data_IF_241386279635
#
_entry.id   IF_241386279635
#
_cell.length_a   1.000
_cell.length_b   1.000
_cell.length_c   1.000
_cell.angle_alpha   90.00
_cell.angle_beta   90.00
_cell.angle_gamma   90.00
#
_symmetry.space_group_name_H-M   'P 1'
#
loop_
_entity.id
_entity.type
_entity.pdbx_description
1 polymer ?
#
# COMPACT_ATOMS: atom_id res chain seq x y z
N UNK A 1 19.80 -5.14 -6.24
CA UNK A 1 20.53 -5.21 -5.18
C UNK A 1 19.78 -5.13 -3.99
N UNK A 2 18.66 -4.02 -3.54
CA UNK A 2 18.04 -3.84 -2.53
C UNK A 2 16.45 -4.59 -2.76
N UNK A 3 16.12 -5.31 -3.25
CA UNK A 3 14.94 -6.08 -3.49
C UNK A 3 15.87 -7.68 -2.86
N UNK A 4 16.93 -7.50 -3.41
CA UNK A 4 17.58 -8.93 -3.07
C UNK A 4 17.56 -8.88 -1.44
N UNK A 5 18.10 -8.04 -0.58
CA UNK A 5 18.94 -7.76 0.70
C UNK A 5 17.33 -7.93 1.17
N UNK A 6 16.01 -7.24 0.58
CA UNK A 6 14.88 -7.07 1.23
C UNK A 6 14.29 -8.24 1.01
N UNK A 7 13.96 -8.97 -0.06
CA UNK A 7 13.54 -10.64 0.00
C UNK A 7 14.36 -11.31 1.04
N UNK A 8 15.75 -11.81 1.14
CA UNK A 8 15.98 -12.25 2.57
C UNK A 8 15.96 -11.82 4.02
N UNK A 9 15.36 -10.75 4.05
CA UNK A 9 15.50 -10.48 5.30
C UNK A 9 13.67 -10.87 5.84
N UNK A 10 13.20 -11.26 4.50
CA UNK A 10 11.68 -11.87 4.68
C UNK A 10 11.68 -13.24 4.72
N UNK A 11 13.02 -14.22 4.71
CA UNK A 11 13.20 -14.99 4.45
C UNK A 11 12.69 -15.84 3.02
N UNK A 12 12.59 -15.03 1.98
CA UNK A 12 12.29 -15.23 0.56
C UNK A 12 13.01 -15.12 -0.71
N UNK A 13 13.04 -15.78 -1.72
CA UNK A 13 13.94 -15.86 -2.83
C UNK A 13 13.17 -14.16 -3.35
N UNK A 14 13.42 -13.53 -4.37
CA UNK A 14 13.19 -11.76 -5.06
C UNK A 14 11.87 -12.02 -5.75
N UNK A 15 12.26 -13.39 -6.41
CA UNK A 15 10.86 -13.65 -7.16
C UNK A 15 9.58 -14.10 -6.81
N UNK A 16 9.74 -14.83 -5.14
CA UNK A 16 8.63 -14.85 -4.59
C UNK A 16 8.00 -13.41 -3.96
N UNK A 17 8.58 -12.38 -3.93
CA UNK A 17 8.24 -10.93 -3.37
C UNK A 17 6.91 -10.62 -4.57
N UNK A 18 5.97 -10.16 -4.21
CA UNK A 18 4.63 -9.25 -4.61
C UNK A 18 5.24 -8.53 -5.73
N UNK A 19 4.47 -7.86 -6.78
CA UNK A 19 5.25 -6.88 -7.56
C UNK A 19 5.69 -5.24 -7.41
N UNK A 20 4.73 -5.46 -6.43
CA UNK A 20 5.07 -4.07 -5.91
C UNK A 20 6.45 -3.78 -4.84
N UNK A 21 6.72 -5.25 -4.28
CA UNK A 21 7.90 -5.16 -3.49
C UNK A 21 9.54 -5.52 -4.26
N UNK A 22 8.89 -5.96 -5.36
CA UNK A 22 10.30 -5.78 -6.53
C UNK A 22 10.55 -4.56 -6.95
N UNK A 23 10.18 -3.53 -6.77
CA UNK A 23 10.66 -2.31 -7.14
C UNK A 23 12.11 -1.62 -6.09
N UNK A 24 13.21 -1.48 -6.82
CA UNK A 24 14.06 -1.57 -5.89
C UNK A 24 14.14 -0.06 -4.62
N UNK A 25 12.81 0.82 -5.63
CA UNK A 25 12.84 2.14 -4.84
C UNK A 25 12.11 1.64 -3.38
N UNK A 26 11.13 0.79 -3.58
CA UNK A 26 10.56 0.66 -2.34
C UNK A 26 11.02 -0.43 -1.66
N UNK A 27 11.86 -1.32 -2.09
CA UNK A 27 12.69 -2.31 -1.16
C UNK A 27 14.07 -1.06 -0.44
N UNK A 28 14.28 0.02 -1.25
CA UNK A 28 15.01 0.98 -0.48
C UNK A 28 14.47 1.70 0.71
N UNK A 29 13.25 2.12 0.91
CA UNK A 29 12.23 2.61 1.28
C UNK A 29 12.43 1.98 2.87
N UNK A 30 11.69 0.58 2.72
CA UNK A 30 11.27 -0.55 3.58
C UNK A 30 12.89 -0.72 4.20
N UNK A 31 13.95 -1.27 3.54
CA UNK A 31 15.01 -1.17 4.05
C UNK A 31 15.70 0.01 5.19
N UNK A 32 14.96 1.04 4.73
CA UNK A 32 15.70 2.17 5.31
C UNK A 32 15.08 2.60 7.35
N UNK A 33 13.11 1.91 6.43
CA UNK A 33 12.49 2.34 7.66
C UNK A 33 12.66 0.86 8.78
N UNK A 34 13.18 -0.56 8.41
CA UNK A 34 13.34 -1.74 8.98
C UNK A 34 14.32 -1.60 10.71
N UNK A 35 14.87 -0.22 10.90
CA UNK A 35 15.50 0.20 12.52
C UNK A 35 14.43 -0.02 13.39
N UNK A 36 13.41 -0.17 13.40
CA UNK A 36 12.85 -0.83 14.49
C UNK A 36 11.74 -1.25 14.33
N UNK A 37 10.35 -1.46 15.20
CA UNK A 37 8.97 -2.10 15.04
C UNK A 37 8.69 -1.43 14.17
N UNK A 38 8.16 -1.70 12.75
CA UNK A 38 8.12 -1.39 11.45
C UNK A 38 6.40 -2.00 11.35
N UNK A 39 5.44 -1.04 10.90
CA UNK A 39 3.81 -1.63 10.00
C UNK A 39 3.95 -0.88 8.80
N UNK A 40 4.14 -1.36 7.77
CA UNK A 40 3.99 -0.27 6.59
C UNK A 40 2.92 -1.15 5.90
N UNK A 41 2.01 -0.50 4.74
CA UNK A 41 1.18 -0.77 3.85
C UNK A 41 1.85 -0.59 2.68
N UNK A 42 1.95 -1.36 1.37
CA UNK A 42 2.70 -0.93 0.23
C UNK A 42 1.23 -1.24 -0.70
N UNK A 43 1.32 -0.44 -1.24
CA UNK A 43 0.32 -0.78 -2.18
C UNK A 43 0.32 -0.37 -4.30
N UNK A 44 0.31 -1.84 -4.56
CA UNK A 44 0.57 -1.61 -6.26
C UNK A 44 -0.98 -0.73 -6.66
N UNK A 45 -1.06 0.48 -6.91
CA UNK A 45 -1.91 0.93 -7.90
C UNK A 45 -2.61 0.56 -9.20
N UNK A 46 -3.67 0.77 -9.49
CA UNK A 46 -3.82 0.58 -10.82
C UNK A 46 -4.79 1.74 -10.72
N UNK A 47 -4.00 2.52 -11.85
CA UNK A 47 -4.61 3.88 -12.65
C UNK A 47 -5.69 4.32 -12.88
N UNK A 48 -6.64 3.07 -13.61
CA UNK A 48 -7.56 3.01 -13.97
C UNK A 48 -8.59 2.99 -12.89
N UNK A 49 -8.24 3.01 -11.59
CA UNK A 49 -9.47 2.89 -10.14
C UNK A 49 -9.61 4.37 -10.00
N UNK A 50 -8.80 5.26 -10.82
CA UNK A 50 -8.82 6.52 -10.24
C UNK A 50 -9.45 7.63 -11.43
N UNK A 51 -10.08 8.56 -10.90
CA UNK A 51 -10.55 9.87 -12.04
C UNK A 51 -9.58 10.87 -12.45
N UNK A 52 -8.57 10.89 -12.29
CA UNK A 52 -7.27 11.50 -12.29
C UNK A 52 -6.33 10.86 -13.00
N UNK A 53 -6.44 9.91 -13.91
CA UNK A 53 -5.31 9.64 -15.09
C UNK A 53 -5.26 10.54 -15.97
N UNK A 54 -3.66 10.74 -16.19
CA UNK A 54 -3.32 11.29 -17.52
C UNK A 54 -3.40 10.68 -18.23
N UNK A 55 -4.35 11.60 -19.22
CA UNK A 55 -4.68 11.20 -20.71
C UNK A 55 -5.73 10.58 -21.04
N UNK A 56 -6.44 10.04 -19.79
CA UNK A 56 -7.85 9.84 -19.84
C UNK A 56 -9.02 10.27 -18.77
N UNK A 57 -9.65 11.07 -18.59
CA UNK A 57 -10.91 11.53 -17.63
C UNK A 57 -11.90 10.73 -17.76
N UNK A 58 -11.93 10.61 -16.47
CA UNK A 58 -13.24 9.71 -15.57
C UNK A 58 -12.69 8.32 -16.23
N UNK A 59 -11.48 8.01 -15.63
CA UNK A 59 -11.46 6.36 -15.78
C UNK A 59 -11.89 5.59 -15.18
N UNK A 60 -12.55 5.82 -14.07
CA UNK A 60 -12.84 5.43 -12.57
C UNK A 60 -14.60 5.65 -13.16
N UNK A 61 -15.18 6.68 -13.27
CA UNK A 61 -16.57 6.34 -13.69
C UNK A 61 -16.81 8.27 -13.15
N UNK A 62 -16.02 8.97 -14.06
CA UNK A 62 -16.45 10.34 -13.78
C UNK A 62 -16.83 11.08 -12.51
N UNK A 63 -16.76 10.64 -10.91
CA UNK A 63 -17.05 11.64 -9.90
C UNK A 63 -15.80 12.22 -9.59
N UNK A 64 -16.29 13.58 -9.63
CA UNK A 64 -15.17 14.21 -8.85
C UNK A 64 -14.29 13.79 -7.46
N UNK A 65 -13.66 13.94 -6.99
CA UNK A 65 -12.95 14.08 -6.09
C UNK A 65 -12.49 12.38 -5.78
N UNK A 66 -12.32 11.75 -7.00
CA UNK A 66 -12.00 10.40 -6.19
C UNK A 66 -10.97 9.96 -7.49
N UNK A 67 -9.81 10.25 -6.58
CA UNK A 67 -8.64 10.67 -7.03
C UNK A 67 -7.49 9.74 -6.17
N UNK A 68 -6.30 9.42 -6.92
CA UNK A 68 -5.13 8.85 -5.67
C UNK A 68 -4.55 9.68 -4.77
N UNK A 69 -4.82 11.17 -4.78
CA UNK A 69 -4.33 11.90 -4.44
C UNK A 69 -5.57 12.10 -2.92
N UNK A 70 -6.87 12.04 -2.73
CA UNK A 70 -7.35 12.12 -2.09
C UNK A 70 -7.62 10.95 -1.30
N UNK A 71 -7.25 9.41 -2.04
CA UNK A 71 -7.37 8.14 -1.00
C UNK A 71 -5.76 8.25 -0.13
N UNK A 72 -4.92 8.99 -0.44
CA UNK A 72 -3.53 8.83 -0.12
C UNK A 72 -3.85 10.33 1.15
N UNK A 73 -4.35 11.35 1.16
CA UNK A 73 -4.13 12.64 1.98
C UNK A 73 -5.57 11.48 3.09
N UNK A 74 -6.44 10.63 2.80
CA UNK A 74 -7.09 10.08 3.80
C UNK A 74 -6.11 9.53 4.80
N UNK A 75 -4.87 8.10 3.86
CA UNK A 75 -4.42 7.25 4.64
C UNK A 75 -3.64 8.36 5.64
N UNK A 76 -3.28 9.59 5.37
CA UNK A 76 -2.37 10.51 5.98
C UNK A 76 -2.76 10.86 7.06
N UNK A 77 -4.29 11.65 6.74
CA UNK A 77 -5.26 12.00 8.32
C UNK A 77 -5.22 10.73 8.97
N UNK A 78 -4.78 9.89 8.96
CA UNK A 78 -5.06 8.85 10.01
C UNK A 78 -3.70 7.80 10.41
N UNK A 79 -3.05 8.98 10.55
CA UNK A 79 -1.65 9.03 11.16
C UNK A 79 -0.60 7.93 10.02
N UNK A 80 -0.58 7.99 8.92
CA UNK A 80 0.01 7.18 8.09
C UNK A 80 1.35 8.28 7.74
N UNK A 81 3.01 8.04 7.64
CA UNK A 81 3.78 8.54 7.35
C UNK A 81 3.48 7.74 5.80
N UNK A 82 3.61 8.99 4.43
CA UNK A 82 3.86 8.61 3.17
C UNK A 82 5.13 8.71 2.98
N UNK A 83 5.65 7.79 2.10
CA UNK A 83 7.21 8.31 1.75
C UNK A 83 7.28 8.25 0.03
N UNK A 84 6.80 7.49 -0.36
CA UNK A 84 6.81 7.92 -2.02
C UNK A 84 5.57 7.37 -2.70
N UNK A 85 4.05 7.84 -2.02
CA UNK A 85 2.80 7.41 -2.80
C UNK A 85 2.22 5.87 -2.73
N UNK A 86 3.61 5.26 -2.38
CA UNK A 86 3.17 3.63 -2.32
C UNK A 86 3.50 3.46 -0.85
N UNK A 87 3.98 3.56 -0.20
CA UNK A 87 4.76 2.93 0.95
C UNK A 87 4.30 4.07 1.72
N UNK A 88 3.50 3.71 2.93
CA UNK A 88 2.90 4.09 4.17
C UNK A 88 3.37 3.48 5.19
N UNK A 89 4.09 3.77 5.87
CA UNK A 89 4.13 3.57 7.71
C UNK A 89 3.54 4.15 8.24
N UNK A 90 2.96 3.52 9.93
CA UNK A 90 2.18 3.71 10.74
C UNK A 90 2.94 3.23 12.36
N UNK A 91 2.42 3.97 13.19
CA UNK A 91 2.98 4.30 14.67
C UNK A 91 2.61 2.43 15.05
N UNK A 92 1.42 1.84 15.10
CA UNK A 92 1.13 0.61 15.63
C UNK A 92 0.31 0.05 14.56
N UNK A 93 -0.05 -0.83 14.98
CA UNK A 93 -1.28 -2.06 14.21
C UNK A 93 -2.50 -1.51 15.05
N UNK A 94 -2.80 -0.67 15.46
CA UNK A 94 -4.18 -0.22 16.05
C UNK A 94 -4.34 1.34 14.79
N UNK A 95 -3.43 1.69 14.34
CA UNK A 95 -3.57 2.99 13.64
C UNK A 95 -4.16 1.84 12.37
N UNK A 96 -3.47 1.34 11.94
CA UNK A 96 -3.75 0.13 10.80
C UNK A 96 -5.42 0.22 10.70
N UNK A 97 -5.63 -0.45 11.93
CA UNK A 97 -7.25 -1.06 11.95
C UNK A 97 -8.28 0.10 11.87
N UNK A 98 -7.74 1.27 12.56
CA UNK A 98 -8.49 2.41 12.21
C UNK A 98 -8.46 2.92 11.41
N UNK A 99 -7.50 2.84 10.53
CA UNK A 99 -7.82 3.58 9.04
C UNK A 99 -8.32 2.93 7.91
N UNK A 100 -8.62 1.43 8.38
CA UNK A 100 -9.17 0.21 7.28
C UNK A 100 -10.65 0.97 7.50
N UNK A 101 -11.48 0.98 9.06
CA UNK A 101 -12.57 1.60 9.07
C UNK A 101 -13.08 2.74 8.72
N UNK A 102 -11.94 3.87 8.13
CA UNK A 102 -12.05 5.15 7.42
C UNK A 102 -11.88 5.18 6.01
N UNK A 103 -11.59 3.92 5.45
CA UNK A 103 -11.36 3.78 4.01
C UNK A 103 -12.83 4.32 3.22
N UNK A 104 -12.66 5.30 2.56
CA UNK A 104 -13.53 6.06 1.40
C UNK A 104 -14.52 5.21 1.15
N UNK A 105 -15.71 4.96 1.19
CA UNK A 105 -16.47 4.02 0.80
C UNK A 105 -16.45 3.72 -1.25
N UNK A 106 -16.20 5.27 -1.67
CA UNK A 106 -15.83 4.95 -3.33
C UNK A 106 -14.65 4.29 -3.23
N UNK A 107 -13.70 3.80 -2.74
CA UNK A 107 -12.30 3.36 -2.87
C UNK A 107 -12.74 1.68 -3.00
N UNK A 108 -13.98 1.27 -2.24
CA UNK A 108 -13.97 -0.21 -2.16
C UNK A 108 -14.35 -0.72 -3.59
N UNK A 109 -14.36 -1.97 -3.28
CA UNK A 109 -14.60 -3.04 -4.70
C UNK A 109 -16.49 -2.57 -5.06
N UNK A 110 -15.97 -2.57 -6.55
CA UNK A 110 -17.80 -2.21 -6.84
C UNK A 110 -17.85 -2.63 -8.29
N UNK A 111 -18.83 -3.22 -8.52
CA UNK A 111 -18.94 -4.26 -9.54
C UNK A 111 -18.89 -3.25 -11.14
N UNK A 112 -18.37 -3.61 -11.65
CA UNK A 112 -18.12 -2.80 -13.10
C UNK A 112 -17.16 -1.81 -13.04
N UNK A 113 -16.37 -1.71 -11.77
CA UNK A 113 -15.83 -0.60 -11.25
C UNK A 113 -14.10 -0.82 -11.49
N UNK A 114 -13.20 -0.90 -12.32
CA UNK A 114 -11.90 -0.57 -11.94
C UNK A 114 -11.49 -0.41 -10.25
N UNK A 115 -10.88 -1.29 -10.06
CA UNK A 115 -10.65 -1.31 -8.07
C UNK A 115 -9.28 -0.02 -8.08
N UNK A 116 -8.75 0.46 -7.07
CA UNK A 116 -7.85 1.41 -6.58
C UNK A 116 -6.53 1.15 -6.89
N UNK A 117 -6.53 -0.47 -6.49
CA UNK A 117 -5.39 -1.13 -6.64
C UNK A 117 -5.35 -3.09 -7.21
N UNK A 118 -4.40 -3.17 -7.33
CA UNK A 118 -4.37 -4.90 -7.67
C UNK A 118 -3.98 -5.59 -6.85
N UNK A 119 -3.06 -4.92 -5.64
CA UNK A 119 -2.59 -5.33 -4.43
C UNK A 119 -2.40 -4.29 -3.35
N UNK A 120 -2.27 -5.31 -1.93
CA UNK A 120 -2.13 -4.35 -1.19
C UNK A 120 -1.38 -5.59 -0.34
N UNK A 121 -0.17 -4.63 0.17
CA UNK A 121 0.76 -6.00 0.86
C UNK A 121 1.01 -5.19 2.81
N UNK A 122 0.87 -6.08 3.45
CA UNK A 122 1.07 -5.36 5.01
C UNK A 122 2.23 -5.82 5.46
N UNK A 123 3.27 -5.24 5.70
CA UNK A 123 4.42 -5.41 6.41
C UNK A 123 4.45 -5.00 7.73
N UNK A 124 5.22 -6.25 8.55
CA UNK A 124 5.16 -6.36 9.66
C UNK A 124 6.39 -6.87 10.42
N UNK A 125 6.74 -5.67 10.79
CA UNK A 125 8.57 -6.22 11.77
C UNK A 125 8.24 -5.72 13.30
N UNK A 126 8.34 -6.77 13.98
CA UNK A 126 8.46 -6.44 15.59
C UNK A 126 10.03 -7.02 16.33
N UNK A 127 10.63 -6.36 17.31
CA UNK A 127 11.62 -6.53 17.91
C UNK A 127 12.82 -7.09 16.58
N UNK A 128 13.70 -8.59 17.28
CA UNK A 128 14.29 -9.08 16.77
C UNK A 128 13.88 -10.26 15.40
N UNK A 129 12.25 -10.04 15.47
CA UNK A 129 11.69 -11.03 14.23
C UNK A 129 11.62 -11.14 12.78
N UNK A 130 11.81 -11.72 12.30
CA UNK A 130 11.79 -11.91 10.66
C UNK A 130 10.94 -10.86 10.14
N UNK A 131 10.96 -10.23 9.25
CA UNK A 131 10.21 -9.27 8.69
C UNK A 131 8.86 -10.38 8.09
N UNK A 132 7.67 -9.92 8.88
CA UNK A 132 6.61 -10.48 7.95
C UNK A 132 5.77 -9.98 6.79
N UNK A 133 5.04 -10.88 5.45
CA UNK A 133 4.94 -9.86 4.60
C UNK A 133 3.49 -10.75 4.14
N UNK A 134 2.51 -10.43 4.28
CA UNK A 134 1.10 -10.95 4.28
C UNK A 134 0.41 -10.01 3.55
N UNK A 135 -0.62 -11.01 2.04
CA UNK A 135 -1.31 -10.19 1.65
C UNK A 135 -2.80 -9.15 2.29
N UNK A 136 -2.61 -8.49 1.56
CA UNK A 136 -3.91 -7.52 2.45
C UNK A 136 -4.80 -6.46 1.62
N UNK A 137 -4.99 -7.34 0.33
CA UNK A 137 -5.88 -6.94 -0.40
C UNK A 137 -7.41 -6.94 -0.34
N UNK A 138 -8.12 -7.90 1.07
CA UNK A 138 -9.26 -7.90 1.35
C UNK A 138 -9.41 -6.84 1.84
N UNK A 139 -9.23 -5.68 2.43
CA UNK A 139 -9.56 -4.24 2.72
C UNK A 139 -10.40 -3.87 2.25
N UNK A 140 -10.13 -3.63 1.21
CA UNK A 140 -10.78 -2.94 0.13
C UNK A 140 -12.28 -3.94 -0.64
N UNK A 141 -12.57 -5.03 0.28
CA UNK A 141 -13.62 -5.91 -0.52
C UNK A 141 -14.62 -5.93 0.42
N UNK A 142 -14.18 -5.71 1.67
CA UNK A 142 -15.58 -5.71 3.03
C UNK A 142 -16.40 -3.85 2.90
#
# INVERSE_FOLDING_TARGET
MNVVIFAHKCGMEPAELSVALQDPNVATILLSELKKDMRALVFQWNDAGFNDVPNTPNCRNGIPGQTKAAFIANLMANDAVNWDDTVFTFSNGKAIGRWVNQIPAWARHQVGVPDICHSVIRITKIDADPVDIENFDDILRR
#
